data_IF_425111506582
#
_entry.id   IF_425111506582
#
_cell.length_a   1.000
_cell.length_b   1.000
_cell.length_c   1.000
_cell.angle_alpha   90.00
_cell.angle_beta   90.00
_cell.angle_gamma   90.00
#
_symmetry.space_group_name_H-M   'P 1'
#
loop_
_entity.id
_entity.type
_entity.pdbx_description
1 polymer ?
#
# COMPACT_ATOMS: atom_id res chain seq x y z
N UNK A 1 -19.72 7.42 -4.58
CA UNK A 1 -18.82 7.57 -5.83
C UNK A 1 -19.76 8.25 -6.99
N UNK A 2 -20.76 7.80 -7.30
CA UNK A 2 -21.51 8.62 -8.16
C UNK A 2 -22.09 10.12 -8.16
N UNK A 3 -22.71 10.02 -7.12
CA UNK A 3 -23.22 11.28 -6.60
C UNK A 3 -22.03 13.00 -6.45
N UNK A 4 -20.76 12.06 -5.88
CA UNK A 4 -19.82 13.27 -6.22
C UNK A 4 -18.96 13.33 -7.16
N UNK A 5 -19.01 12.44 -8.31
CA UNK A 5 -18.49 12.89 -9.60
C UNK A 5 -19.50 13.53 -10.86
N UNK A 6 -20.93 13.34 -10.31
CA UNK A 6 -22.05 13.92 -11.14
C UNK A 6 -21.88 15.47 -10.44
N UNK A 7 -21.80 15.92 -9.10
CA UNK A 7 -21.54 17.49 -8.70
C UNK A 7 -20.00 17.76 -9.25
N UNK A 8 -19.08 17.18 -9.18
CA UNK A 8 -17.58 17.52 -10.03
C UNK A 8 -18.10 17.97 -11.40
N UNK A 9 -18.89 17.17 -12.53
CA UNK A 9 -18.78 17.38 -13.64
C UNK A 9 -19.97 18.33 -14.11
N UNK A 10 -21.25 18.89 -13.19
CA UNK A 10 -22.08 19.79 -13.00
C UNK A 10 -20.92 21.47 -12.73
N UNK A 11 -20.05 21.42 -12.17
CA UNK A 11 -19.30 22.09 -11.33
C UNK A 11 -18.34 22.64 -12.85
N UNK A 12 -17.93 21.58 -13.42
CA UNK A 12 -17.22 22.06 -14.72
C UNK A 12 -17.51 22.34 -16.02
N UNK A 13 -19.13 22.51 -15.91
CA UNK A 13 -20.01 22.64 -17.03
C UNK A 13 -19.88 21.73 -18.14
N UNK A 14 -19.53 20.55 -17.81
CA UNK A 14 -19.39 19.18 -19.01
C UNK A 14 -20.89 18.76 -18.61
N UNK A 15 -21.90 19.25 -19.05
CA UNK A 15 -23.43 18.50 -18.65
C UNK A 15 -23.56 17.48 -19.95
N UNK A 16 -22.96 17.26 -20.68
CA UNK A 16 -23.07 16.36 -22.06
C UNK A 16 -22.45 14.66 -21.38
N UNK A 17 -21.72 14.38 -20.55
CA UNK A 17 -21.45 13.19 -20.07
C UNK A 17 -22.23 12.43 -19.19
N UNK A 18 -23.22 11.32 -19.73
CA UNK A 18 -24.03 10.30 -18.75
C UNK A 18 -22.98 9.49 -17.71
N UNK A 19 -23.09 9.32 -16.28
CA UNK A 19 -22.51 9.28 -15.56
C UNK A 19 -22.87 7.68 -14.93
N UNK A 20 -22.54 6.32 -14.77
CA UNK A 20 -22.57 4.98 -14.11
C UNK A 20 -21.55 5.06 -13.09
N UNK A 21 -22.25 4.44 -11.80
CA UNK A 21 -21.69 3.44 -11.76
C UNK A 21 -21.74 2.13 -11.24
N UNK A 22 -20.41 1.39 -10.97
CA UNK A 22 -20.50 -0.69 -10.96
C UNK A 22 -20.22 -0.76 -9.43
N UNK A 23 -21.14 -1.06 -8.43
CA UNK A 23 -21.16 -1.21 -7.30
C UNK A 23 -20.68 -2.95 -7.28
N UNK A 24 -19.48 -3.73 -6.35
CA UNK A 24 -19.99 -5.08 -5.90
C UNK A 24 -20.62 -5.74 -5.47
N UNK A 25 -21.31 -7.15 -5.72
CA UNK A 25 -22.16 -7.29 -4.99
C UNK A 25 -21.60 -8.11 -3.79
N UNK A 26 -22.27 -8.21 -2.85
CA UNK A 26 -22.07 -8.87 -1.48
C UNK A 26 -21.56 -10.40 -1.43
N UNK A 27 -20.72 -10.90 -0.82
CA UNK A 27 -20.46 -12.35 -1.11
C UNK A 27 -20.68 -12.55 0.35
N UNK A 28 -21.98 -13.84 0.79
CA UNK A 28 -22.60 -14.34 2.08
C UNK A 28 -22.07 -15.92 2.20
N UNK A 29 -21.70 -16.42 3.56
CA UNK A 29 -21.63 -17.49 3.27
C UNK A 29 -22.72 -17.72 4.13
N UNK A 30 -23.29 -18.82 3.90
CA UNK A 30 -24.70 -19.40 4.95
C UNK A 30 -24.63 -21.02 4.42
N UNK A 31 -24.15 -21.53 5.53
CA UNK A 31 -24.22 -22.88 5.50
C UNK A 31 -23.40 -23.75 4.94
N UNK A 32 -21.93 -23.55 4.77
CA UNK A 32 -20.71 -23.89 4.25
C UNK A 32 -20.81 -23.40 2.34
N UNK A 33 -22.21 -22.75 2.01
CA UNK A 33 -21.68 -22.38 0.74
C UNK A 33 -21.44 -20.99 0.72
N UNK A 34 -20.99 -20.63 -0.50
CA UNK A 34 -21.16 -19.18 -0.87
C UNK A 34 -21.28 -18.93 -1.55
N UNK A 35 -22.52 -17.77 -0.85
CA UNK A 35 -23.85 -16.84 -2.30
C UNK A 35 -22.97 -15.80 -2.79
N UNK A 36 -22.73 -15.44 -3.86
CA UNK A 36 -22.24 -14.53 -4.36
C UNK A 36 -23.58 -13.68 -4.99
N UNK A 37 -23.85 -12.44 -4.62
CA UNK A 37 -24.64 -11.37 -4.66
C UNK A 37 -23.93 -10.79 -6.61
N UNK A 38 -25.19 -10.60 -7.27
CA UNK A 38 -24.60 -10.22 -8.26
C UNK A 38 -23.90 -8.38 -8.56
N UNK A 39 -23.48 -8.33 -9.38
CA UNK A 39 -22.82 -6.83 -9.33
C UNK A 39 -23.57 -6.06 -9.43
N UNK A 40 -23.90 -4.91 -8.97
CA UNK A 40 -25.31 -3.54 -8.95
C UNK A 40 -24.43 -2.74 -10.13
N UNK A 41 -25.19 -2.32 -10.86
CA UNK A 41 -25.30 -0.85 -11.97
C UNK A 41 -26.28 0.41 -11.52
N UNK A 42 -25.72 1.51 -11.48
CA UNK A 42 -26.71 2.92 -10.61
C UNK A 42 -26.27 3.79 -11.42
N UNK A 43 -27.05 4.27 -11.95
CA UNK A 43 -27.41 5.42 -12.68
C UNK A 43 -27.64 6.78 -11.97
N UNK A 44 -27.06 8.43 -12.76
CA UNK A 44 -27.84 9.55 -11.89
C UNK A 44 -29.20 9.61 -11.86
N UNK A 45 -29.75 9.25 -12.53
CA UNK A 45 -31.51 9.19 -12.61
C UNK A 45 -32.49 8.46 -11.74
N UNK A 46 -31.46 7.35 -11.17
CA UNK A 46 -32.58 6.75 -10.34
C UNK A 46 -31.49 6.04 -9.13
N UNK A 47 -32.01 6.01 -7.94
CA UNK A 47 -31.48 6.02 -6.74
C UNK A 47 -31.65 3.96 -6.72
N UNK A 48 -32.28 3.42 -7.27
CA UNK A 48 -32.61 2.10 -7.66
C UNK A 48 -31.54 1.34 -8.57
N UNK A 49 -30.93 0.04 -8.43
CA UNK A 49 -30.23 0.10 -9.21
C UNK A 49 -30.78 -0.74 -10.50
N UNK A 50 -30.07 -0.44 -11.58
CA UNK A 50 -30.05 -1.02 -13.06
C UNK A 50 -29.98 -2.32 -12.92
N UNK A 51 -31.42 -2.87 -12.94
CA UNK A 51 -31.49 -4.52 -13.44
C UNK A 51 -30.63 -5.18 -14.73
N UNK A 52 -29.56 -5.79 -14.72
CA UNK A 52 -28.88 -6.67 -16.00
C UNK A 52 -28.33 -7.72 -16.17
N UNK A 53 -28.75 -8.71 -16.34
CA UNK A 53 -28.31 -9.92 -16.34
C UNK A 53 -27.13 -10.08 -15.97
N UNK A 54 -26.42 -10.79 -15.09
CA UNK A 54 -25.22 -11.52 -14.70
C UNK A 54 -24.56 -12.18 -16.35
N UNK A 55 -24.81 -12.47 -16.79
CA UNK A 55 -24.49 -13.21 -18.57
C UNK A 55 -24.68 -11.74 -19.46
N UNK A 56 -24.70 -10.57 -19.27
CA UNK A 56 -25.01 -9.72 -20.49
C UNK A 56 -23.92 -9.65 -20.80
N UNK A 57 -23.82 -9.01 -22.40
CA UNK A 57 -22.85 -7.95 -22.67
C UNK A 57 -22.21 -7.06 -22.09
N UNK A 58 -23.21 -6.29 -21.42
CA UNK A 58 -23.53 -4.94 -20.64
C UNK A 58 -22.49 -5.05 -19.64
N UNK A 59 -23.20 -6.30 -19.04
CA UNK A 59 -22.54 -6.73 -17.60
C UNK A 59 -21.15 -6.82 -17.55
N UNK A 60 -20.66 -7.58 -18.55
CA UNK A 60 -19.60 -7.99 -18.71
C UNK A 60 -18.58 -6.34 -19.13
N UNK A 61 -18.76 -6.26 -20.15
CA UNK A 61 -18.25 -4.96 -20.59
C UNK A 61 -17.72 -3.97 -19.45
N UNK A 62 -19.00 -3.92 -18.53
CA UNK A 62 -18.64 -2.61 -17.03
C UNK A 62 -17.60 -3.34 -16.33
N UNK A 63 -18.07 -4.61 -16.03
CA UNK A 63 -16.40 -4.99 -15.48
C UNK A 63 -15.39 -5.18 -15.67
N UNK A 64 -15.50 -5.52 -17.04
CA UNK A 64 -14.05 -5.04 -17.48
C UNK A 64 -13.23 -4.04 -17.37
N UNK A 65 -13.90 -3.27 -17.88
CA UNK A 65 -13.64 -1.41 -17.80
C UNK A 65 -13.47 -1.29 -16.02
N UNK A 66 -13.57 -1.58 -15.34
CA UNK A 66 -13.64 -1.69 -14.01
C UNK A 66 -12.55 -2.48 -13.70
N UNK A 67 -12.14 -3.53 -14.33
CA UNK A 67 -10.85 -4.39 -14.19
C UNK A 67 -9.86 -3.75 -14.53
N UNK A 68 -9.91 -3.20 -15.52
CA UNK A 68 -8.72 -2.45 -16.39
C UNK A 68 -8.78 -1.06 -15.13
N UNK A 69 -9.53 -0.38 -14.69
CA UNK A 69 -9.34 0.95 -14.23
C UNK A 69 -8.38 0.79 -12.50
N UNK A 70 -9.16 -0.47 -12.39
CA UNK A 70 -8.46 -1.26 -10.94
C UNK A 70 -6.88 -1.33 -10.88
N UNK A 71 -6.70 -2.57 -12.44
CA UNK A 71 -5.25 -2.64 -12.84
C UNK A 71 -4.27 -1.36 -12.63
N UNK A 72 -4.78 -0.34 -13.27
CA UNK A 72 -4.11 1.24 -13.33
C UNK A 72 -4.46 1.19 -12.18
N UNK A 73 -5.11 1.68 -11.60
CA UNK A 73 -4.91 2.28 -10.72
C UNK A 73 -3.86 1.92 -9.73
N UNK A 74 -3.85 0.14 -9.22
CA UNK A 74 -2.70 -0.44 -8.30
C UNK A 74 -1.68 -0.14 -9.55
N UNK A 75 -1.37 -0.58 -10.77
CA UNK A 75 0.04 0.21 -11.02
C UNK A 75 0.72 1.36 -11.20
N UNK A 76 -0.29 2.18 -11.54
CA UNK A 76 0.18 3.59 -10.91
C UNK A 76 0.71 4.06 -9.67
N UNK A 77 0.28 2.90 -8.54
CA UNK A 77 0.47 2.97 -6.99
C UNK A 77 1.74 2.72 -6.83
N UNK A 78 1.68 1.33 -7.14
CA UNK A 78 2.90 0.60 -7.84
C UNK A 78 4.07 1.15 -8.04
N UNK A 79 4.31 1.28 -9.39
CA UNK A 79 5.37 2.43 -10.18
C UNK A 79 5.55 3.95 -9.18
N UNK A 80 4.31 4.73 -8.18
CA UNK A 80 4.71 5.85 -8.01
C UNK A 80 5.57 5.20 -6.41
N UNK A 81 4.99 4.40 -5.51
CA UNK A 81 5.91 4.21 -4.43
C UNK A 81 7.52 3.33 -4.90
N UNK A 82 7.88 2.72 -6.01
CA UNK A 82 8.54 2.94 -6.72
C UNK A 82 9.63 3.69 -6.70
N UNK A 83 9.15 5.24 -7.61
CA UNK A 83 9.25 6.24 -7.36
C UNK A 83 10.23 6.83 -6.39
N UNK A 84 9.11 6.99 -5.17
CA UNK A 84 9.66 7.35 -3.57
C UNK A 84 10.93 6.42 -3.52
N UNK A 85 10.78 5.36 -3.60
CA UNK A 85 12.32 4.32 -3.24
C UNK A 85 13.37 5.10 -4.03
N UNK A 86 13.79 6.16 -5.08
CA UNK A 86 14.55 6.39 -5.70
C UNK A 86 14.67 7.51 -4.65
N UNK A 87 14.33 8.40 -4.32
CA UNK A 87 14.48 9.78 -3.29
C UNK A 87 14.45 9.30 -1.81
N UNK A 88 14.15 8.04 -1.64
CA UNK A 88 14.02 7.86 -0.03
C UNK A 88 15.13 8.31 1.06
N UNK A 89 14.84 8.61 2.12
CA UNK A 89 15.71 9.03 3.00
C UNK A 89 17.12 8.60 3.23
N UNK A 90 16.76 7.02 2.70
CA UNK A 90 18.34 6.13 2.62
C UNK A 90 19.16 6.50 1.55
N UNK A 91 18.72 7.80 0.67
CA UNK A 91 19.80 7.99 -0.48
C UNK A 91 20.93 9.17 0.47
N UNK A 92 20.36 9.58 1.27
CA UNK A 92 21.41 10.23 2.00
C UNK A 92 22.64 9.29 2.91
N UNK A 93 22.43 8.36 2.75
CA UNK A 93 23.03 7.80 3.85
C UNK A 93 24.87 7.14 2.82
N UNK A 94 25.84 7.87 3.18
CA UNK A 94 27.23 7.60 2.31
C UNK A 94 27.17 5.67 2.64
N UNK A 95 27.49 5.04 1.59
CA UNK A 95 27.68 3.83 1.37
C UNK A 95 26.71 2.86 1.10
N UNK A 96 25.48 3.37 1.17
CA UNK A 96 24.17 2.53 1.09
C UNK A 96 23.72 2.92 -0.48
N UNK A 97 23.87 2.22 -1.76
CA UNK A 97 23.56 1.89 -3.19
C UNK A 97 22.21 1.40 -2.92
N UNK A 98 21.32 1.31 -4.20
CA UNK A 98 20.18 1.15 -4.78
C UNK A 98 20.23 -0.58 -4.18
N UNK A 99 20.86 -1.51 -4.65
CA UNK A 99 21.04 -2.83 -4.21
C UNK A 99 20.82 -3.27 -2.63
N UNK A 100 21.27 -2.20 -1.63
CA UNK A 100 20.95 -2.39 -0.20
C UNK A 100 19.68 -1.90 0.54
N UNK A 101 19.21 -0.54 -0.21
CA UNK A 101 18.02 0.24 -0.02
C UNK A 101 16.83 -1.02 -0.15
N UNK A 102 17.24 -1.98 -1.64
CA UNK A 102 15.79 -2.97 -2.17
C UNK A 102 15.62 -3.98 -0.88
N UNK A 103 17.36 -4.10 -0.72
CA UNK A 103 17.01 -5.44 0.34
C UNK A 103 16.33 -5.23 1.88
N UNK A 104 16.69 -4.10 2.13
CA UNK A 104 16.51 -3.21 3.39
C UNK A 104 14.63 -3.24 3.27
N UNK A 105 14.59 -2.61 1.91
CA UNK A 105 12.87 -2.65 2.14
C UNK A 105 12.20 -3.74 1.49
N UNK A 106 12.66 -5.14 1.06
CA UNK A 106 12.16 -6.39 1.08
C UNK A 106 11.86 -7.26 2.36
N UNK A 107 12.90 -6.56 3.04
CA UNK A 107 12.64 -6.87 4.30
C UNK A 107 11.69 -6.63 5.50
N UNK A 108 12.03 -5.28 5.17
CA UNK A 108 10.90 -4.46 6.25
C UNK A 108 9.68 -4.12 5.79
N UNK A 109 9.47 -3.93 4.15
CA UNK A 109 8.63 -3.98 3.34
C UNK A 109 8.00 -2.44 3.53
N UNK A 110 8.58 -1.01 4.57
CA UNK A 110 8.42 0.26 4.65
C UNK A 110 9.59 0.70 5.19
N UNK A 111 9.35 2.04 4.80
CA UNK A 111 10.78 2.91 5.51
C UNK A 111 10.44 3.33 6.81
N UNK A 112 9.02 3.68 7.51
CA UNK A 112 8.62 3.84 9.20
C UNK A 112 9.36 2.01 9.84
N UNK A 113 9.10 0.99 9.04
CA UNK A 113 9.79 0.14 10.17
C UNK A 113 11.43 0.22 10.12
N UNK A 114 11.90 0.71 9.06
CA UNK A 114 13.59 0.51 9.08
C UNK A 114 13.73 1.67 10.05
N UNK A 115 12.96 2.84 10.10
CA UNK A 115 13.33 3.92 11.03
C UNK A 115 13.16 3.06 12.63
N UNK A 116 11.93 1.98 12.82
CA UNK A 116 11.95 1.60 14.20
C UNK A 116 12.57 0.71 14.50
N UNK A 117 13.78 -0.50 13.39
CA UNK A 117 14.77 -1.02 13.68
C UNK A 117 15.77 -0.98 14.34
N UNK A 118 15.86 -2.07 15.05
CA UNK A 118 17.31 -1.58 16.32
C UNK A 118 18.40 -1.95 14.84
N UNK A 119 19.76 -1.69 15.73
CA UNK A 119 20.54 -1.92 15.06
C UNK A 119 21.38 -3.62 14.67
N UNK A 120 20.37 -4.55 15.57
CA UNK A 120 21.03 -5.65 15.36
C UNK A 120 19.62 -6.37 14.68
N UNK A 121 18.33 -5.72 14.21
CA UNK A 121 17.33 -6.58 13.38
C UNK A 121 18.24 -5.80 11.56
N UNK A 122 19.04 -4.70 11.52
CA UNK A 122 19.28 -3.68 10.26
C UNK A 122 19.98 -5.09 9.92
N UNK A 123 21.08 -5.77 10.50
CA UNK A 123 21.83 -6.54 10.32
C UNK A 123 21.56 -7.84 9.94
N UNK A 124 20.28 -8.19 10.20
CA UNK A 124 19.67 -9.39 9.54
C UNK A 124 19.37 -9.35 8.10
N UNK A 125 19.65 -8.17 7.12
CA UNK A 125 19.34 -7.84 6.20
C UNK A 125 20.75 -8.10 5.20
N UNK A 126 20.61 -9.18 3.81
CA UNK A 126 21.56 -9.18 3.16
C UNK A 126 22.55 -8.29 2.92
N UNK A 127 23.85 -8.29 2.82
CA UNK A 127 24.65 -7.01 2.54
C UNK A 127 24.94 -6.03 3.42
N UNK A 128 24.26 -6.28 4.82
CA UNK A 128 24.05 -4.98 5.80
C UNK A 128 25.58 -5.20 7.06
N UNK A 129 26.69 -5.06 7.05
CA UNK A 129 27.43 -5.10 8.25
C UNK A 129 27.32 -4.10 9.65
N UNK A 130 27.72 -4.81 10.60
CA UNK A 130 27.37 -4.63 11.82
C UNK A 130 27.87 -2.41 11.37
N UNK A 131 28.86 -1.91 11.39
CA UNK A 131 28.92 -0.77 10.88
C UNK A 131 28.19 -0.17 10.18
N UNK A 132 27.52 -0.85 8.91
CA UNK A 132 26.25 -0.14 8.01
C UNK A 132 25.19 0.16 9.05
N UNK A 133 24.72 -1.09 9.94
CA UNK A 133 23.83 -1.21 10.70
C UNK A 133 23.54 -0.06 11.82
N UNK A 134 24.43 0.36 12.21
CA UNK A 134 25.12 1.27 13.27
C UNK A 134 24.68 2.58 12.59
N UNK A 135 25.07 2.67 11.34
CA UNK A 135 25.31 3.94 10.17
C UNK A 135 23.63 4.63 9.91
N UNK A 136 22.74 3.01 9.65
CA UNK A 136 21.65 3.66 9.36
C UNK A 136 21.05 3.80 10.63
N UNK A 137 21.14 2.96 11.71
CA UNK A 137 20.15 3.18 12.53
C UNK A 137 20.80 4.74 13.27
N UNK A 138 21.67 5.14 13.49
CA UNK A 138 22.06 6.75 13.53
C UNK A 138 21.74 7.53 13.20
N UNK A 139 21.44 7.43 11.72
CA UNK A 139 20.44 8.58 10.63
C UNK A 139 19.22 8.78 10.89
N UNK A 140 18.58 7.79 11.60
CA UNK A 140 17.07 7.99 12.19
C UNK A 140 17.28 8.19 13.54
N UNK A 141 17.99 8.05 14.38
CA UNK A 141 17.58 8.28 15.79
C UNK A 141 19.37 9.19 16.48
N UNK A 142 19.35 10.44 15.38
CA UNK A 142 20.13 11.61 15.78
C UNK A 142 20.68 11.20 17.21
N UNK A 143 19.55 10.91 18.22
CA UNK A 143 19.89 10.93 19.81
C UNK A 143 19.53 9.60 20.28
N UNK A 144 20.58 8.82 20.49
CA UNK A 144 20.38 7.58 21.04
C UNK A 144 19.56 7.36 22.22
N UNK A 145 18.64 6.67 22.87
CA UNK A 145 17.94 6.44 24.10
C UNK A 145 19.47 5.74 24.42
N UNK A 146 19.82 6.41 25.79
CA UNK A 146 21.18 5.89 26.89
C UNK A 146 20.78 4.55 26.63
N UNK A 147 21.98 3.64 26.53
CA UNK A 147 21.99 2.37 26.07
C UNK A 147 21.59 1.79 27.38
N UNK A 148 20.93 1.14 27.91
CA UNK A 148 20.74 0.26 29.20
C UNK A 148 22.01 -0.53 29.59
N UNK A 149 22.37 0.23 30.52
CA UNK A 149 24.17 -0.49 30.83
C UNK A 149 23.12 -2.10 31.48
N UNK A 150 24.75 -2.95 30.71
CA UNK A 150 24.78 -4.45 31.30
C UNK A 150 25.44 -4.13 32.68
N UNK A 151 25.04 -4.83 33.74
CA UNK A 151 25.13 -5.22 35.12
C UNK A 151 26.30 -6.13 35.02
N UNK A 152 27.78 -5.70 34.75
CA UNK A 152 29.10 -6.93 35.01
C UNK A 152 29.08 -7.99 35.70
N UNK A 153 29.73 -8.98 34.94
CA UNK A 153 30.64 -9.90 36.00
C UNK A 153 31.17 -9.48 36.76
N UNK A 154 30.55 -10.06 38.15
CA UNK A 154 31.18 -10.12 39.62
C UNK A 154 31.91 -11.72 39.62
N UNK A 155 32.96 -12.01 39.56
CA UNK A 155 33.55 -13.06 39.65
C UNK A 155 34.44 -13.25 40.86
N UNK A 156 34.39 -14.06 41.77
CA UNK A 156 35.01 -14.38 43.30
C UNK A 156 35.15 -14.07 44.17
N UNK A 157 34.42 -14.26 45.54
CA UNK A 157 35.01 -14.40 46.66
C UNK A 157 34.23 -15.17 47.61
N UNK A 158 34.20 -16.38 47.89
CA UNK A 158 34.72 -17.07 49.37
C UNK A 158 33.99 -18.67 49.15
#
# INVERSE_FOLDING_TARGET
QLGVAEGVLKALDTCQVDVIGLAKGRREKEDDLTVREGDHVFTTNSPEPLSLPEDSSEMLLLRRIRDEAHRFAIAYHHKLREARFIHSPLEGIPGIGLTRRRALMAHFGNIGRIREATADELKQVPGVSDKRAQLIFAHFHPNPPATDAQPEEAKDEQ
#
